data_IF_530572336331
#
_entry.id   IF_530572336331
#
_cell.length_a   1.000
_cell.length_b   1.000
_cell.length_c   1.000
_cell.angle_alpha   90.00
_cell.angle_beta   90.00
_cell.angle_gamma   90.00
#
_symmetry.space_group_name_H-M   'P 1'
#
loop_
_entity.id
_entity.type
_entity.pdbx_description
1 polymer ?
#
# COMPACT_ATOMS: atom_id res chain seq x y z
N UNK A 1 13.01 -0.07 -11.20
CA UNK A 1 11.62 0.62 -10.99
C UNK A 1 11.09 -0.21 -9.66
N UNK A 2 10.95 0.49 -8.77
CA UNK A 2 10.38 0.68 -7.11
C UNK A 2 9.07 0.72 -7.34
N UNK A 3 8.05 -0.53 -6.83
CA UNK A 3 6.72 -0.47 -6.55
C UNK A 3 6.70 -0.48 -5.18
N UNK A 4 6.04 0.77 -4.53
CA UNK A 4 5.62 0.94 -3.12
C UNK A 4 4.25 0.43 -3.25
N UNK A 5 3.85 0.10 -2.46
CA UNK A 5 2.14 -0.10 -2.32
C UNK A 5 2.14 0.50 -0.50
N UNK A 6 1.05 0.97 -0.69
CA UNK A 6 0.54 1.74 0.59
C UNK A 6 -0.40 0.90 1.06
N UNK A 7 -0.55 0.17 2.53
CA UNK A 7 -1.65 -0.49 3.09
C UNK A 7 -1.66 -0.02 4.30
N UNK A 8 -2.69 -0.76 5.09
CA UNK A 8 -3.27 -0.90 6.08
C UNK A 8 -3.54 -1.72 6.82
N UNK A 9 -3.46 -1.98 8.25
CA UNK A 9 -4.01 -3.00 9.33
C UNK A 9 -5.80 -3.48 8.70
N UNK A 10 -6.01 -4.70 8.19
CA UNK A 10 -7.42 -5.09 8.32
C UNK A 10 -7.88 -4.46 6.67
N UNK A 11 -7.08 -4.08 5.92
CA UNK A 11 -7.15 -4.22 4.64
C UNK A 11 -7.38 -5.62 3.68
N UNK A 12 -8.36 -5.87 3.36
CA UNK A 12 -8.39 -7.05 2.61
C UNK A 12 -8.02 -6.82 1.41
N UNK A 13 -8.58 -5.78 0.40
CA UNK A 13 -7.79 -5.72 -1.29
C UNK A 13 -6.46 -5.42 -0.82
N UNK A 14 -5.41 -4.65 -0.27
CA UNK A 14 -4.20 -4.67 0.43
C UNK A 14 -3.41 -6.25 0.21
N UNK A 15 -4.35 -7.20 0.88
CA UNK A 15 -3.78 -8.69 1.05
C UNK A 15 -3.95 -8.92 -0.38
N UNK A 16 -4.89 -8.56 -1.33
CA UNK A 16 -4.90 -9.47 -2.37
C UNK A 16 -4.18 -8.80 -3.33
N UNK A 17 -3.92 -7.43 -3.66
CA UNK A 17 -2.83 -6.84 -4.11
C UNK A 17 -1.45 -6.99 -3.88
N UNK A 18 -1.02 -7.29 -2.70
CA UNK A 18 0.24 -8.15 -2.34
C UNK A 18 0.61 -9.77 -3.00
N UNK A 19 -0.15 -10.70 -2.85
CA UNK A 19 -0.63 -11.62 -3.77
C UNK A 19 -0.55 -11.50 -4.69
N UNK A 20 -1.33 -10.50 -5.89
CA UNK A 20 -1.45 -10.76 -6.85
C UNK A 20 0.49 -10.16 -7.74
N UNK A 21 0.77 -9.08 -6.72
CA UNK A 21 2.39 -9.05 -7.25
C UNK A 21 3.47 -9.82 -7.13
N UNK A 22 3.38 -10.52 -5.57
CA UNK A 22 3.99 -12.12 -5.61
C UNK A 22 4.06 -12.92 -6.52
N UNK A 23 2.59 -13.45 -7.16
CA UNK A 23 2.51 -14.24 -7.73
C UNK A 23 3.30 -13.44 -9.43
N UNK A 24 3.24 -12.71 -9.44
CA UNK A 24 3.84 -11.91 -10.80
C UNK A 24 5.35 -11.81 -10.84
N UNK A 25 5.77 -11.91 -9.93
CA UNK A 25 7.06 -11.97 -9.55
C UNK A 25 8.15 -10.38 -9.46
N UNK A 26 6.72 -9.77 -8.89
CA UNK A 26 7.55 -8.07 -9.01
C UNK A 26 8.22 -7.67 -7.56
N UNK A 27 9.06 -6.86 -7.62
CA UNK A 27 9.58 -6.66 -6.51
C UNK A 27 9.29 -5.49 -6.08
N UNK A 28 8.20 -5.46 -4.82
CA UNK A 28 7.26 -4.36 -3.80
C UNK A 28 7.95 -4.35 -2.71
N UNK A 29 7.39 -2.94 -2.26
CA UNK A 29 7.68 -2.47 -1.35
C UNK A 29 6.52 -2.21 -0.54
N UNK A 30 5.72 -2.77 0.92
CA UNK A 30 4.51 -2.71 1.62
C UNK A 30 4.86 -1.55 2.50
N UNK A 31 4.08 -0.43 2.66
CA UNK A 31 4.63 0.80 3.59
C UNK A 31 3.30 0.72 4.11
N UNK A 32 2.84 0.22 5.47
CA UNK A 32 1.81 0.19 6.56
C UNK A 32 1.47 1.37 7.21
N UNK A 33 0.39 1.98 6.51
CA UNK A 33 -0.08 3.46 6.51
C UNK A 33 -0.07 3.55 8.55
N UNK A 34 -0.86 2.97 9.03
CA UNK A 34 -0.78 2.80 10.56
C UNK A 34 -0.12 2.39 11.22
N UNK A 35 1.10 2.07 10.78
CA UNK A 35 2.42 1.95 11.61
C UNK A 35 3.28 3.95 11.34
N UNK A 36 2.94 4.39 10.68
CA UNK A 36 3.20 5.96 9.92
C UNK A 36 2.41 6.80 9.57
N UNK A 37 1.60 7.31 10.54
CA UNK A 37 0.79 7.77 10.33
C UNK A 37 1.04 9.07 9.43
N UNK A 38 2.09 9.79 8.97
CA UNK A 38 2.25 10.92 8.25
C UNK A 38 2.51 10.44 7.08
N UNK A 39 2.23 9.33 6.40
CA UNK A 39 2.17 8.52 5.61
C UNK A 39 0.55 8.59 5.06
N UNK A 40 -0.03 8.14 5.78
CA UNK A 40 -1.37 8.36 5.58
C UNK A 40 -1.74 9.79 5.65
N UNK A 41 -1.41 11.27 5.96
CA UNK A 41 -1.76 12.26 5.84
C UNK A 41 -1.28 12.77 4.40
N UNK A 42 -0.04 12.14 3.94
CA UNK A 42 0.95 12.70 2.96
C UNK A 42 -0.14 11.98 1.95
N UNK A 43 -0.26 10.81 1.97
CA UNK A 43 -1.14 10.61 1.08
C UNK A 43 -2.40 10.65 0.60
N UNK A 44 -3.25 11.01 2.00
CA UNK A 44 -4.59 12.00 1.96
C UNK A 44 -4.23 13.37 1.04
N UNK A 45 -3.59 14.40 1.66
CA UNK A 45 -3.01 15.63 0.75
C UNK A 45 -2.74 15.16 -0.88
N UNK A 46 -2.31 14.17 -0.98
CA UNK A 46 -2.43 13.79 -2.31
C UNK A 46 -3.11 13.45 -3.36
N UNK A 47 -4.48 13.40 -2.24
CA UNK A 47 -5.85 13.19 -2.93
C UNK A 47 -6.52 11.66 -3.03
N UNK A 48 -5.33 10.53 -2.35
CA UNK A 48 -5.46 9.08 -2.32
C UNK A 48 -6.45 8.67 -1.34
N UNK A 49 -7.78 8.06 -1.51
CA UNK A 49 -8.98 8.32 -0.80
C UNK A 49 -9.04 6.47 -0.52
N UNK A 50 -8.27 5.68 -1.01
CA UNK A 50 -8.54 4.39 -0.87
C UNK A 50 -7.44 3.35 -0.69
N UNK A 51 -7.45 2.25 -0.45
CA UNK A 51 -6.02 1.57 -0.66
C UNK A 51 -6.43 0.04 -1.11
N UNK A 52 -5.29 -0.50 -1.48
CA UNK A 52 -3.59 -0.14 -1.61
C UNK A 52 -4.01 0.69 -3.05
N UNK A 53 -2.99 1.70 -2.58
CA UNK A 53 -2.06 2.52 -3.74
C UNK A 53 -0.94 2.12 -4.25
#
# INVERSE_FOLDING_TARGET
>A
MSITIYTRNNCVQCHATKRAMESRGFEFEMVNVDLVPDAADTLRAQGFRQLPW
#
